data_IF_398649052858
#
_entry.id   IF_398649052858
#
_cell.length_a   1.000
_cell.length_b   1.000
_cell.length_c   1.000
_cell.angle_alpha   90.00
_cell.angle_beta   90.00
_cell.angle_gamma   90.00
#
_symmetry.space_group_name_H-M   'P 1'
#
loop_
_entity.id
_entity.type
_entity.pdbx_description
1 polymer ?
#
# COMPACT_ATOMS: atom_id res chain seq x y z
N UNK A 1 -5.68 -6.28 -18.03
CA UNK A 1 -5.70 -6.15 -16.27
C UNK A 1 -5.64 -7.76 -16.09
N UNK A 2 -4.78 -8.67 -15.11
CA UNK A 2 -4.60 -9.37 -14.45
C UNK A 2 -5.69 -9.36 -13.13
N UNK A 3 -6.52 -10.56 -12.97
CA UNK A 3 -7.19 -10.80 -11.92
C UNK A 3 -6.88 -11.88 -11.30
N UNK A 4 -6.55 -11.93 -10.00
CA UNK A 4 -6.64 -12.54 -8.75
C UNK A 4 -7.86 -12.32 -7.81
N UNK A 5 -7.99 -13.70 -7.88
CA UNK A 5 -9.48 -13.98 -7.40
C UNK A 5 -9.35 -15.16 -5.85
N UNK A 6 -9.67 -14.55 -4.82
CA UNK A 6 -9.25 -15.53 -3.65
C UNK A 6 -10.93 -15.37 -3.00
N UNK A 7 -10.87 -17.13 -2.60
CA UNK A 7 -12.09 -17.88 -2.49
C UNK A 7 -12.01 -18.14 -0.95
N UNK A 8 -12.95 -18.18 0.00
CA UNK A 8 -12.56 -18.36 1.38
C UNK A 8 -14.50 -19.56 1.86
N UNK A 9 -14.34 -20.60 2.04
CA UNK A 9 -15.62 -21.42 2.60
C UNK A 9 -15.79 -21.61 3.81
N UNK A 10 -16.31 -21.17 4.72
CA UNK A 10 -16.70 -22.00 6.02
C UNK A 10 -17.34 -23.16 6.65
N UNK A 11 -16.35 -24.12 7.76
CA UNK A 11 -16.73 -25.18 7.51
C UNK A 11 -17.72 -25.66 8.68
N UNK A 12 -18.28 -24.75 9.40
CA UNK A 12 -19.52 -24.84 10.73
C UNK A 12 -19.88 -23.24 10.78
N UNK A 13 -19.73 -22.52 10.94
CA UNK A 13 -20.27 -20.86 11.25
C UNK A 13 -19.60 -20.22 10.38
N UNK A 14 -20.27 -19.25 10.11
CA UNK A 14 -19.60 -17.46 9.09
C UNK A 14 -18.67 -17.05 10.09
N UNK A 15 -17.43 -17.41 9.61
CA UNK A 15 -16.27 -16.40 10.16
C UNK A 15 -16.45 -15.36 9.64
N UNK A 16 -15.87 -14.04 10.06
CA UNK A 16 -15.11 -12.89 9.76
C UNK A 16 -13.82 -13.25 9.03
N UNK A 17 -14.33 -12.61 7.62
CA UNK A 17 -13.12 -13.32 6.58
C UNK A 17 -12.88 -11.72 5.92
N UNK A 18 -11.17 -11.43 6.06
CA UNK A 18 -10.91 -10.60 5.24
C UNK A 18 -9.01 -11.39 4.65
N UNK A 19 -9.43 -11.02 3.20
CA UNK A 19 -7.99 -11.30 2.58
C UNK A 19 -7.22 -10.49 1.69
N UNK A 20 -5.88 -10.37 2.04
CA UNK A 20 -5.02 -9.24 1.19
C UNK A 20 -4.35 -9.71 0.61
N UNK A 21 -3.70 -9.26 -0.55
CA UNK A 21 -2.39 -9.85 -1.05
C UNK A 21 -1.26 -8.75 -0.32
N UNK A 22 0.07 -9.23 0.48
CA UNK A 22 0.95 -8.40 1.25
C UNK A 22 2.21 -9.00 0.29
N UNK A 23 2.87 -8.45 -0.59
CA UNK A 23 3.39 -8.09 -2.03
C UNK A 23 4.28 -6.80 -1.75
N UNK A 24 5.65 -7.05 -1.61
CA UNK A 24 6.30 -6.07 -1.50
C UNK A 24 7.33 -5.13 -2.66
N UNK A 25 6.16 -4.19 -3.39
CA UNK A 25 6.61 -3.53 -4.61
C UNK A 25 7.84 -2.91 -4.72
N UNK A 26 8.93 -3.04 -5.29
CA UNK A 26 10.15 -1.95 -5.44
C UNK A 26 10.03 -1.66 -6.95
N UNK A 27 9.44 -0.60 -7.33
CA UNK A 27 9.58 -0.09 -8.85
C UNK A 27 10.84 0.25 -9.85
N UNK A 28 11.70 0.60 -8.82
CA UNK A 28 12.96 0.61 -9.22
C UNK A 28 13.76 -1.02 -9.77
N UNK A 29 12.97 -1.61 -9.03
CA UNK A 29 13.77 -3.25 -9.24
C UNK A 29 13.88 -3.71 -7.70
N UNK A 30 13.34 -5.13 -7.39
CA UNK A 30 13.43 -5.92 -6.19
C UNK A 30 14.97 -5.20 -5.43
N UNK A 31 16.12 -4.81 -5.88
CA UNK A 31 17.60 -4.72 -5.70
C UNK A 31 17.88 -3.00 -5.81
N UNK A 32 17.05 -2.30 -6.05
CA UNK A 32 17.11 -0.88 -6.19
C UNK A 32 17.35 0.18 -4.94
N UNK A 33 17.40 -0.61 -3.56
CA UNK A 33 17.35 0.28 -2.81
C UNK A 33 15.96 0.60 -2.23
N UNK A 34 15.71 1.47 -1.57
CA UNK A 34 14.60 2.55 -0.69
C UNK A 34 13.38 2.66 -1.63
N UNK A 35 12.45 2.89 -1.09
CA UNK A 35 11.40 3.68 -1.85
C UNK A 35 11.01 5.45 -1.65
N UNK A 36 11.78 5.81 -1.11
CA UNK A 36 11.31 7.59 -1.16
C UNK A 36 11.22 8.01 -2.13
N UNK A 37 11.65 7.88 -3.49
CA UNK A 37 11.87 8.56 -4.45
C UNK A 37 10.76 8.29 -5.27
N UNK A 38 9.83 7.26 -5.03
CA UNK A 38 8.85 6.87 -5.42
C UNK A 38 8.06 7.59 -5.16
N UNK A 39 7.31 8.17 -6.11
CA UNK A 39 5.79 8.58 -5.95
C UNK A 39 4.56 7.89 -5.79
N UNK A 40 3.87 8.36 -4.91
CA UNK A 40 2.15 7.49 -4.60
C UNK A 40 1.32 8.53 -4.60
N UNK A 41 0.09 8.14 -5.43
CA UNK A 41 -1.25 8.64 -4.92
C UNK A 41 -2.26 7.84 -4.72
N UNK A 42 -2.72 8.23 -3.70
CA UNK A 42 -3.86 7.24 -2.90
C UNK A 42 -5.64 7.82 -3.00
N UNK A 43 -6.58 7.31 -3.62
CA UNK A 43 -7.32 7.81 -3.83
C UNK A 43 -8.52 7.28 -2.22
N UNK A 44 -8.26 7.92 -1.37
CA UNK A 44 -8.52 7.73 -0.05
C UNK A 44 -8.58 8.80 0.92
N UNK A 45 -9.75 9.74 1.13
CA UNK A 45 -9.50 10.81 2.51
C UNK A 45 -9.63 10.69 3.78
N UNK A 46 -9.79 9.61 4.15
CA UNK A 46 -9.55 9.45 5.33
C UNK A 46 -8.90 7.87 6.12
N UNK A 47 -8.44 7.45 7.10
CA UNK A 47 -7.52 6.67 7.79
C UNK A 47 -7.97 5.88 8.97
N UNK A 48 -8.23 4.05 9.11
CA UNK A 48 -8.47 4.05 10.37
C UNK A 48 -7.11 3.51 11.34
N UNK A 49 -6.96 4.65 12.31
CA UNK A 49 -5.47 4.46 13.00
C UNK A 49 -5.81 3.42 14.10
N UNK A 50 -6.79 2.90 14.71
CA UNK A 50 -7.13 2.13 15.83
C UNK A 50 -8.84 1.60 15.59
N UNK A 51 -9.70 2.78 16.37
CA UNK A 51 -10.95 2.67 16.57
C UNK A 51 -11.87 3.63 15.34
N UNK A 52 -11.44 4.69 15.57
CA UNK A 52 -11.81 5.78 14.78
C UNK A 52 -11.06 5.92 13.41
N UNK A 53 -12.24 6.45 12.02
CA UNK A 53 -12.07 7.08 11.24
C UNK A 53 -11.69 8.54 11.12
N UNK A 54 -10.54 8.72 10.35
CA UNK A 54 -9.94 10.53 10.62
C UNK A 54 -9.73 10.79 9.63
N UNK A 55 -10.00 11.80 9.11
CA UNK A 55 -9.66 12.78 7.84
C UNK A 55 -7.96 12.86 7.42
N UNK A 56 -7.68 12.76 6.22
CA UNK A 56 -6.29 13.38 5.87
C UNK A 56 -6.02 14.00 5.54
N UNK A 57 -6.75 14.97 5.64
CA UNK A 57 -6.01 16.35 4.75
C UNK A 57 -5.68 17.26 5.88
N UNK A 58 -4.51 17.96 5.31
CA UNK A 58 -3.45 18.62 5.88
C UNK A 58 -2.33 18.03 7.12
N UNK A 59 -2.52 16.85 6.60
CA UNK A 59 -1.66 15.32 7.77
C UNK A 59 -0.68 14.35 6.82
N UNK A 60 0.45 14.17 7.46
CA UNK A 60 1.37 13.22 6.40
C UNK A 60 0.74 12.16 5.72
N UNK A 61 -0.81 11.45 5.89
CA UNK A 61 -1.14 10.52 5.02
C UNK A 61 -1.65 11.41 4.50
N UNK A 62 -1.71 12.60 4.12
CA UNK A 62 -2.42 13.10 2.17
C UNK A 62 -1.69 12.67 1.46
N UNK A 63 -2.44 12.02 0.85
CA UNK A 63 -1.84 11.94 -0.57
C UNK A 63 -2.69 11.71 -1.90
N UNK A 64 -4.00 12.99 -1.34
CA UNK A 64 -4.96 12.85 -2.40
C UNK A 64 -3.97 13.29 -3.80
N UNK A 65 -3.48 14.12 -3.55
CA UNK A 65 -2.18 14.36 -5.09
C UNK A 65 -0.89 13.52 -4.58
N UNK A 66 -0.39 13.39 -5.82
CA UNK A 66 1.09 12.40 -6.16
C UNK A 66 1.89 13.53 -5.26
N UNK A 67 2.81 12.63 -4.72
CA UNK A 67 4.13 12.87 -4.12
C UNK A 67 4.75 12.06 -3.67
N UNK A 68 6.18 12.00 -3.28
CA UNK A 68 7.32 11.52 -2.86
C UNK A 68 7.05 10.85 -1.63
N UNK A 69 7.20 9.59 -1.23
CA UNK A 69 6.92 9.22 0.03
C UNK A 69 7.69 9.63 0.88
N UNK A 70 8.50 9.46 0.46
CA UNK A 70 10.18 9.63 1.31
C UNK A 70 9.58 11.40 2.06
N UNK A 71 8.83 12.47 1.43
CA UNK A 71 8.55 13.89 1.36
C UNK A 71 7.95 14.24 2.75
N UNK A 72 7.53 13.71 3.52
CA UNK A 72 6.88 14.27 4.73
C UNK A 72 7.20 12.90 5.89
N UNK A 73 8.19 11.84 5.49
CA UNK A 73 8.36 10.94 5.99
C UNK A 73 8.91 10.99 7.38
N UNK A 74 9.93 12.40 7.82
CA UNK A 74 10.48 12.77 8.85
C UNK A 74 9.26 13.06 9.84
N UNK A 75 7.83 12.65 9.64
CA UNK A 75 7.04 13.46 10.66
C UNK A 75 6.39 12.65 11.26
N UNK A 76 6.53 11.20 10.63
CA UNK A 76 5.96 10.04 11.04
C UNK A 76 7.47 9.31 12.22
N UNK A 77 7.18 8.95 13.36
CA UNK A 77 7.68 8.35 13.88
C UNK A 77 8.12 6.78 13.46
N UNK A 78 7.57 6.12 12.90
CA UNK A 78 7.49 5.03 12.48
C UNK A 78 7.29 4.60 11.06
N UNK A 79 7.38 5.56 10.04
CA UNK A 79 6.86 5.65 8.52
C UNK A 79 5.28 4.96 8.34
N UNK A 80 4.77 4.52 7.40
CA UNK A 80 3.77 4.41 6.79
C UNK A 80 3.08 3.37 7.26
N UNK A 81 2.41 2.93 8.05
CA UNK A 81 1.70 1.79 8.39
C UNK A 81 0.27 1.81 8.67
N UNK A 82 -0.48 2.08 7.60
CA UNK A 82 -2.04 2.98 7.96
C UNK A 82 -3.43 1.85 6.89
N UNK A 83 -4.26 2.10 7.29
CA UNK A 83 -5.57 1.36 6.48
C UNK A 83 -5.95 2.87 5.57
N UNK A 84 -6.48 3.03 4.53
CA UNK A 84 -6.61 4.83 3.61
C UNK A 84 -8.39 3.39 3.67
N UNK A 85 -9.48 4.33 4.17
CA UNK A 85 -10.56 4.26 3.89
C UNK A 85 -11.13 4.28 2.39
N UNK A 86 -11.69 2.93 1.59
CA UNK A 86 -11.78 4.07 0.54
C UNK A 86 -13.49 3.87 0.18
N UNK A 87 -14.12 4.98 -1.21
CA UNK A 87 -15.39 5.25 -1.00
C UNK A 87 -15.89 4.17 -1.83
N UNK A 88 -17.35 4.04 -1.12
CA UNK A 88 -18.37 2.97 -1.38
C UNK A 88 -18.25 2.38 -3.10
N UNK A 89 -17.60 1.31 -2.59
CA UNK A 89 -17.36 0.74 -4.06
C UNK A 89 -18.51 -0.28 -3.93
N UNK A 90 -19.75 0.22 -5.44
CA UNK A 90 -20.80 -0.85 -5.53
C UNK A 90 -20.16 -2.21 -5.79
N UNK A 91 -20.98 -3.41 -5.10
CA UNK A 91 -20.22 -4.98 -5.35
C UNK A 91 -19.86 -5.19 -6.71
N UNK A 92 -19.34 -5.80 -6.76
CA UNK A 92 -18.73 -6.35 -8.29
C UNK A 92 -18.02 -4.59 -9.17
N UNK A 93 -17.67 -3.91 -8.88
CA UNK A 93 -16.85 -2.86 -9.70
C UNK A 93 -16.03 -2.69 -9.17
N UNK A 94 -14.75 -2.82 -9.49
CA UNK A 94 -13.23 -2.21 -9.54
C UNK A 94 -13.25 -0.38 -9.47
N UNK A 95 -12.36 0.23 -9.07
CA UNK A 95 -12.09 1.51 -8.95
C UNK A 95 -10.62 1.36 -8.90
N UNK A 96 -10.05 2.27 -9.41
CA UNK A 96 -8.55 2.82 -9.31
C UNK A 96 -8.45 3.57 -7.84
N UNK A 97 -7.74 3.51 -6.96
CA UNK A 97 -7.26 3.48 -5.47
C UNK A 97 -5.93 3.99 -4.98
N UNK A 98 -4.89 3.34 -6.24
CA UNK A 98 -3.19 4.00 -5.81
C UNK A 98 -3.36 4.03 -7.34
N UNK A 99 -2.24 4.94 -7.19
CA UNK A 99 -0.51 4.71 -8.14
C UNK A 99 0.80 5.00 -7.63
N UNK A 100 1.52 4.55 -8.34
CA UNK A 100 2.47 4.57 -8.06
C UNK A 100 3.59 4.46 -9.06
N UNK A 101 4.81 5.41 -8.97
CA UNK A 101 5.43 5.63 -10.05
C UNK A 101 6.65 5.70 -9.84
N UNK A 102 7.68 5.20 -10.31
CA UNK A 102 9.68 5.43 -10.23
C UNK A 102 9.79 6.19 -11.33
N UNK A 103 10.52 6.96 -10.80
CA UNK A 103 10.70 7.87 -12.21
C UNK A 103 12.20 7.81 -12.96
N UNK A 104 13.09 6.72 -12.25
CA UNK A 104 14.17 6.58 -13.53
C UNK A 104 14.03 4.92 -14.52
N UNK A 105 13.23 4.18 -13.42
CA UNK A 105 12.50 3.14 -14.38
C UNK A 105 11.53 3.71 -15.40
N UNK A 106 10.92 4.43 -15.14
CA UNK A 106 9.82 4.56 -16.06
C UNK A 106 8.14 3.99 -15.49
N UNK A 107 8.86 2.86 -14.38
CA UNK A 107 7.57 1.87 -14.37
C UNK A 107 6.32 2.54 -13.43
N UNK A 108 5.10 2.02 -13.49
CA UNK A 108 3.86 2.57 -13.16
C UNK A 108 3.46 1.58 -12.19
N UNK A 109 2.64 1.28 -11.48
CA UNK A 109 1.94 0.60 -11.40
C UNK A 109 0.31 1.30 -10.84
N UNK A 110 -0.58 0.38 -10.95
CA UNK A 110 -1.93 1.00 -10.83
C UNK A 110 -2.56 -0.06 -10.20
N UNK A 111 -3.20 0.52 -9.16
CA UNK A 111 -3.68 -0.87 -7.88
C UNK A 111 -5.51 -0.41 -8.26
N UNK A 112 -6.33 -1.39 -8.39
CA UNK A 112 -7.51 -1.58 -8.76
C UNK A 112 -8.03 -2.42 -7.69
N UNK A 113 -9.00 -2.55 -7.14
CA UNK A 113 -10.15 -2.95 -5.84
C UNK A 113 -11.56 -2.87 -6.00
N UNK A 114 -11.80 -3.60 -5.52
CA UNK A 114 -13.63 -4.11 -4.85
C UNK A 114 -13.53 -3.83 -3.29
N UNK A 115 -12.61 -3.57 -2.43
CA UNK A 115 -12.19 -3.99 -0.73
C UNK A 115 -12.25 -2.17 -0.33
N UNK A 116 -13.10 -2.57 0.73
CA UNK A 116 -13.34 -1.15 1.59
C UNK A 116 -12.20 -0.47 2.12
N UNK A 117 -10.66 -0.98 1.91
CA UNK A 117 -10.10 -0.17 2.47
C UNK A 117 -8.88 -0.85 1.63
N UNK A 118 -7.23 0.09 1.68
CA UNK A 118 -6.13 -0.21 1.28
C UNK A 118 -4.85 0.22 2.41
N UNK A 119 -4.34 -0.91 3.00
CA UNK A 119 -3.60 -0.75 3.87
C UNK A 119 -1.86 -0.42 3.02
N UNK A 120 -1.60 0.87 3.32
CA UNK A 120 -0.47 1.47 2.86
C UNK A 120 0.79 1.04 4.02
N UNK A 121 2.13 0.33 4.09
CA UNK A 121 2.99 -0.15 4.50
C UNK A 121 4.13 0.17 3.63
N UNK A 122 5.22 0.54 4.44
CA UNK A 122 6.72 1.46 3.80
C UNK A 122 7.48 0.28 4.44
N UNK A 123 7.31 -1.09 4.67
CA UNK A 123 8.43 -1.79 4.73
C UNK A 123 9.00 -1.50 6.33
N UNK A 124 8.83 -1.00 7.22
CA UNK A 124 9.07 -0.06 8.45
C UNK A 124 10.03 -1.09 9.13
N UNK A 125 9.32 -2.97 9.28
CA UNK A 125 10.02 -3.68 9.91
C UNK A 125 11.18 -4.41 9.03
N UNK A 126 11.19 -4.24 8.34
CA UNK A 126 12.72 -5.02 7.01
C UNK A 126 13.69 -5.18 8.14
N UNK A 127 14.76 -5.95 8.48
CA UNK A 127 16.01 -5.81 9.29
C UNK A 127 17.09 -6.80 8.27
N UNK A 128 17.37 -6.31 7.33
CA UNK A 128 18.60 -6.64 6.23
C UNK A 128 18.05 -8.11 6.08
N UNK A 129 17.08 -8.03 5.29
CA UNK A 129 16.57 -9.61 4.87
C UNK A 129 17.46 -10.28 4.08
N UNK A 130 17.72 -11.60 3.51
CA UNK A 130 18.37 -12.25 2.79
C UNK A 130 17.44 -12.52 1.29
N UNK A 131 17.33 -11.48 0.38
CA UNK A 131 16.46 -11.28 -0.86
C UNK A 131 17.06 -12.42 -2.27
N UNK A 132 16.53 -12.47 -3.02
CA UNK A 132 16.77 -12.67 -4.03
C UNK A 132 18.04 -12.42 -4.69
N UNK A 133 18.83 -13.20 -5.37
CA UNK A 133 20.00 -12.83 -6.38
C UNK A 133 20.99 -12.62 -4.95
N UNK A 134 21.56 -12.67 -4.00
CA UNK A 134 21.90 -12.59 -3.23
C UNK A 134 22.26 -10.66 -2.64
N UNK A 135 20.98 -10.64 -2.90
CA UNK A 135 20.17 -9.31 -2.41
C UNK A 135 19.78 -8.54 -0.90
N UNK A 136 20.29 -8.05 -0.04
CA UNK A 136 19.54 -7.67 1.17
C UNK A 136 18.55 -6.84 1.07
N UNK A 137 17.62 -7.21 1.83
CA UNK A 137 16.43 -6.24 1.83
C UNK A 137 16.29 -5.76 2.99
N UNK A 138 16.91 -4.09 3.15
CA UNK A 138 16.93 -3.03 4.44
C UNK A 138 15.55 -2.87 4.85
N UNK A 139 15.08 -2.14 5.25
CA UNK A 139 13.71 -1.16 6.05
C UNK A 139 13.80 0.11 4.86
N UNK A 140 12.48 0.31 4.47
CA UNK A 140 12.24 0.73 3.56
C UNK A 140 12.07 0.65 1.59
N UNK A 141 12.64 -1.16 1.89
CA UNK A 141 12.74 -1.78 0.36
C UNK A 141 12.04 -1.65 -0.22
N UNK A 142 10.75 -1.93 0.01
CA UNK A 142 9.01 -1.75 -0.65
C UNK A 142 8.33 -1.14 -0.20
N UNK A 143 7.09 -1.07 -0.73
CA UNK A 143 6.06 -1.11 -0.01
C UNK A 143 4.98 -2.20 -0.65
N UNK A 144 4.22 -1.87 0.69
CA UNK A 144 2.66 -3.26 0.74
C UNK A 144 1.35 -2.39 0.09
N UNK A 145 1.07 -2.84 -0.64
CA UNK A 145 -0.72 -2.12 -0.79
C UNK A 145 -1.69 -3.49 -0.64
N UNK A 146 -2.04 -3.43 0.42
CA UNK A 146 -3.21 -4.54 0.90
C UNK A 146 -4.47 -4.33 0.52
N UNK A 147 -5.13 -5.02 -0.10
CA UNK A 147 -6.88 -4.76 -0.33
C UNK A 147 -7.39 -6.03 -0.71
#
# INVERSE_FOLDING_TARGET
>A
MERKVFLAKPLSKPPPVNLALHAYWNLGGHNSGDIFSHTIQLFGYEVTPVDEIVNVKDTPYDFHQAREIGSLFNQLPDGYDINYVLDDLNPGHFKKVAVVQESVSGRKLELWTNQSGVQFYTSNMLDNVKGKGGCVYAKRAGICLET
#
